data_IF_887763404584
#
_entry.id   IF_887763404584
#
_cell.length_a   1.000
_cell.length_b   1.000
_cell.length_c   1.000
_cell.angle_alpha   90.00
_cell.angle_beta   90.00
_cell.angle_gamma   90.00
#
_symmetry.space_group_name_H-M   'P 1'
#
loop_
_entity.id
_entity.type
_entity.pdbx_description
1 polymer ?
#
# COMPACT_ATOMS: atom_id res chain seq x y z
N UNK A 1 -19.40 -5.56 -9.57
CA UNK A 1 -18.27 -5.71 -9.10
C UNK A 1 -17.36 -6.51 -9.01
N UNK A 2 -16.35 -6.37 -9.66
CA UNK A 2 -15.46 -7.52 -9.65
C UNK A 2 -14.04 -6.63 -9.33
N UNK A 3 -13.88 -6.57 -8.23
CA UNK A 3 -12.76 -5.80 -7.43
C UNK A 3 -11.92 -7.33 -6.80
N UNK A 4 -10.99 -7.73 -7.39
CA UNK A 4 -9.52 -8.90 -6.58
C UNK A 4 -8.87 -7.59 -5.17
N UNK A 5 -8.82 -8.49 -4.28
CA UNK A 5 -7.63 -7.87 -3.18
C UNK A 5 -6.69 -9.06 -2.76
N UNK A 6 -5.48 -8.69 -3.14
CA UNK A 6 -4.73 -9.26 -2.79
C UNK A 6 -4.29 -8.82 -1.16
N UNK A 7 -4.17 -9.90 -0.30
CA UNK A 7 -4.14 -9.56 1.04
C UNK A 7 -2.19 -9.76 1.17
N UNK A 8 -1.44 -9.21 1.55
CA UNK A 8 0.25 -9.20 1.42
C UNK A 8 0.24 -9.04 3.09
N UNK A 9 -0.05 -10.33 3.66
CA UNK A 9 0.41 -9.89 5.18
C UNK A 9 0.78 -11.31 5.57
N UNK A 10 1.16 -11.66 6.46
CA UNK A 10 1.61 -12.61 7.36
C UNK A 10 0.37 -13.27 8.13
N UNK A 11 0.44 -13.29 9.56
CA UNK A 11 -0.48 -13.95 9.92
C UNK A 11 -1.42 -12.79 10.90
N UNK A 12 -2.68 -12.59 10.67
CA UNK A 12 -3.66 -11.51 10.36
C UNK A 12 -4.42 -11.92 11.98
N UNK A 13 -4.08 -10.89 12.82
CA UNK A 13 -4.62 -10.81 14.11
C UNK A 13 -6.32 -10.94 14.30
N UNK A 14 -6.57 -12.21 14.98
CA UNK A 14 -8.34 -12.15 15.24
C UNK A 14 -8.43 -13.35 13.57
N UNK A 15 -7.70 -13.43 13.08
CA UNK A 15 -7.54 -14.46 11.42
C UNK A 15 -8.90 -14.16 10.65
N UNK A 16 -9.45 -15.20 10.19
CA UNK A 16 -10.73 -15.01 9.56
C UNK A 16 -12.24 -14.35 10.25
N UNK A 17 -12.04 -14.29 11.49
CA UNK A 17 -13.07 -13.88 12.38
C UNK A 17 -13.61 -12.12 12.13
N UNK A 18 -11.69 -11.57 11.66
CA UNK A 18 -11.79 -10.07 11.91
C UNK A 18 -11.65 -10.36 10.17
N UNK A 19 -11.33 -10.97 9.11
CA UNK A 19 -11.88 -10.42 7.51
C UNK A 19 -12.95 -10.99 7.07
N UNK A 20 -14.00 -11.47 8.05
CA UNK A 20 -15.66 -11.91 7.35
C UNK A 20 -16.18 -10.74 6.98
N UNK A 21 -16.28 -9.50 7.55
CA UNK A 21 -16.75 -8.35 6.76
C UNK A 21 -16.42 -7.87 5.93
N UNK A 22 -14.76 -8.07 5.73
CA UNK A 22 -14.03 -7.43 4.29
C UNK A 22 -14.57 -9.05 2.99
N UNK A 23 -14.00 -9.80 3.76
CA UNK A 23 -14.81 -10.99 2.91
C UNK A 23 -16.43 -10.94 2.31
N UNK A 24 -17.22 -10.84 3.03
CA UNK A 24 -18.47 -10.42 2.70
C UNK A 24 -18.84 -8.98 1.56
N UNK A 25 -17.87 -8.31 1.49
CA UNK A 25 -17.89 -7.00 0.64
C UNK A 25 -17.39 -7.14 -0.58
N UNK A 26 -16.29 -8.12 -0.46
CA UNK A 26 -14.92 -8.30 -1.24
C UNK A 26 -14.90 -9.65 -1.75
N UNK A 27 -15.68 -10.65 -2.60
CA UNK A 27 -15.85 -11.69 -2.32
C UNK A 27 -14.39 -12.82 -2.97
N UNK A 28 -13.46 -11.64 -3.42
CA UNK A 28 -12.58 -12.22 -4.26
C UNK A 28 -11.49 -11.75 -3.63
N UNK A 29 -10.91 -12.17 -2.30
CA UNK A 29 -10.06 -12.27 -1.99
C UNK A 29 -9.03 -13.01 -1.66
N UNK A 30 -7.71 -12.71 -1.95
CA UNK A 30 -6.97 -13.68 -2.67
C UNK A 30 -5.50 -13.47 -1.75
N UNK A 31 -4.62 -14.45 -1.43
CA UNK A 31 -3.21 -14.64 -0.37
C UNK A 31 -2.53 -15.43 -1.42
N UNK A 32 -0.90 -15.30 -1.09
CA UNK A 32 -0.36 -16.14 -1.38
C UNK A 32 -0.72 -17.83 -1.54
N UNK A 33 -1.37 -18.17 -0.36
CA UNK A 33 -1.85 -19.57 -0.05
C UNK A 33 -2.57 -20.01 -0.76
N UNK A 34 -3.11 -19.14 -1.71
CA UNK A 34 -4.56 -19.35 -2.73
C UNK A 34 -3.86 -19.02 -4.25
N UNK A 35 -2.65 -18.83 -4.51
CA UNK A 35 -2.15 -17.91 -5.82
C UNK A 35 -0.97 -19.52 -5.69
N UNK A 36 -0.10 -20.10 -5.20
CA UNK A 36 0.85 -20.99 -4.95
C UNK A 36 0.17 -22.28 -4.34
N UNK A 37 0.92 -23.23 -5.22
CA UNK A 37 0.50 -24.93 -4.41
C UNK A 37 1.29 -24.77 -3.14
N UNK A 38 0.95 -25.53 -2.00
CA UNK A 38 1.96 -25.87 -0.56
C UNK A 38 2.69 -26.24 -1.10
N UNK A 39 3.60 -27.41 -1.85
CA UNK A 39 4.51 -27.54 -2.63
C UNK A 39 5.61 -26.43 -2.72
N UNK A 40 5.26 -25.59 -3.21
CA UNK A 40 5.85 -24.15 -3.84
C UNK A 40 6.39 -23.59 -2.90
N UNK A 41 5.31 -23.58 -1.56
CA UNK A 41 5.28 -22.55 -0.64
C UNK A 41 6.31 -23.51 0.55
N UNK A 42 6.45 -24.40 0.66
CA UNK A 42 7.36 -25.22 1.39
C UNK A 42 8.71 -24.99 0.97
N UNK A 43 9.28 -24.03 -0.05
CA UNK A 43 10.63 -23.78 -0.17
C UNK A 43 10.74 -22.21 0.45
N UNK A 44 9.89 -21.78 1.24
CA UNK A 44 9.90 -20.52 1.50
C UNK A 44 9.65 -20.92 3.02
N UNK A 45 9.04 -22.13 3.78
CA UNK A 45 8.75 -22.16 5.34
C UNK A 45 9.84 -21.88 6.03
N UNK A 46 9.94 -21.25 7.44
CA UNK A 46 11.03 -20.94 7.52
C UNK A 46 11.87 -19.70 7.46
N UNK A 47 11.32 -19.08 6.29
CA UNK A 47 12.36 -18.26 5.14
C UNK A 47 11.71 -17.42 5.00
N UNK A 48 10.85 -16.31 6.20
CA UNK A 48 9.99 -15.31 6.30
C UNK A 48 10.45 -14.51 5.49
N UNK A 49 11.25 -13.59 5.23
CA UNK A 49 12.08 -12.58 4.09
C UNK A 49 11.85 -13.43 2.58
N UNK A 50 11.92 -14.13 2.92
CA UNK A 50 11.49 -15.02 1.34
C UNK A 50 10.16 -15.03 0.98
N UNK A 51 9.50 -15.52 1.86
CA UNK A 51 7.97 -15.78 1.86
C UNK A 51 7.42 -14.08 2.05
N UNK A 52 8.14 -13.33 2.29
CA UNK A 52 7.56 -11.56 2.00
C UNK A 52 7.69 -11.42 1.00
N UNK A 53 8.83 -11.82 0.06
CA UNK A 53 9.26 -11.56 -0.92
C UNK A 53 8.18 -11.44 -2.67
N UNK A 54 7.36 -12.90 -1.89
CA UNK A 54 6.39 -13.12 -2.63
C UNK A 54 5.10 -12.06 -2.55
N UNK A 55 4.61 -11.80 -1.20
CA UNK A 55 3.83 -10.48 -1.11
C UNK A 55 4.40 -9.40 -1.81
N UNK A 56 5.47 -9.21 -2.18
CA UNK A 56 6.53 -7.66 -2.56
C UNK A 56 6.13 -7.83 -4.18
N UNK A 57 6.54 -8.94 -4.76
CA UNK A 57 6.23 -8.95 -6.42
C UNK A 57 4.57 -8.54 -6.66
N UNK A 58 3.87 -9.27 -5.82
CA UNK A 58 2.21 -9.20 -6.16
C UNK A 58 1.78 -7.94 -5.88
N UNK A 59 2.20 -7.05 -4.67
CA UNK A 59 2.36 -5.79 -4.33
C UNK A 59 2.85 -4.87 -5.53
N UNK A 60 3.94 -4.93 -5.88
CA UNK A 60 4.72 -4.10 -7.24
C UNK A 60 4.09 -4.32 -8.60
N UNK A 61 3.58 -5.13 -8.92
CA UNK A 61 2.93 -5.17 -10.19
C UNK A 61 1.32 -5.25 -9.79
N UNK A 62 0.36 -5.17 -8.56
CA UNK A 62 -0.96 -4.55 -8.84
C UNK A 62 -1.39 -3.51 -9.21
N UNK A 63 -2.38 -3.37 -10.10
CA UNK A 63 -3.12 -1.46 -10.55
C UNK A 63 -2.53 -0.89 -8.90
N UNK A 64 -3.15 -1.00 -7.75
CA UNK A 64 -2.83 -0.34 -7.06
C UNK A 64 -3.01 -0.90 -5.54
N UNK A 65 -1.87 -0.19 -4.94
CA UNK A 65 -1.38 -0.67 -3.65
C UNK A 65 -1.85 0.37 -2.60
N UNK A 66 -2.08 -0.05 -1.39
CA UNK A 66 -2.85 0.21 -0.28
C UNK A 66 -1.93 -0.25 1.20
N UNK A 67 -0.80 0.74 1.52
CA UNK A 67 -0.12 0.16 2.56
C UNK A 67 -1.15 0.43 4.03
N UNK A 68 -1.00 -0.51 4.88
CA UNK A 68 -1.89 -0.16 5.90
C UNK A 68 -1.28 0.31 7.06
N UNK A 69 0.37 0.02 7.56
CA UNK A 69 1.32 0.97 7.99
C UNK A 69 2.46 1.43 7.59
N UNK A 70 2.93 2.34 8.16
CA UNK A 70 4.71 2.63 7.46
C UNK A 70 5.24 1.44 7.84
N UNK A 71 5.69 0.49 7.39
CA UNK A 71 6.77 -0.51 7.67
C UNK A 71 7.96 -0.54 6.64
N UNK A 72 8.39 -1.33 6.80
CA UNK A 72 9.67 -1.78 5.90
C UNK A 72 9.73 -2.29 4.62
N UNK A 73 8.27 -2.97 4.23
CA UNK A 73 7.77 -3.50 3.37
C UNK A 73 7.19 -2.86 2.77
N UNK A 74 6.03 -1.44 3.30
CA UNK A 74 5.28 -0.59 2.55
C UNK A 74 6.41 -0.03 1.65
N UNK A 75 7.37 0.46 2.61
CA UNK A 75 8.35 1.76 2.36
C UNK A 75 9.01 0.93 0.78
N UNK A 76 9.68 -0.52 1.11
CA UNK A 76 10.21 -0.67 -0.32
C UNK A 76 9.33 -0.66 -1.42
N UNK A 77 7.83 -1.17 -1.13
CA UNK A 77 7.25 -1.67 -2.15
C UNK A 77 6.84 -0.10 -2.94
N UNK A 78 6.69 1.09 -2.15
CA UNK A 78 5.96 2.13 -2.97
C UNK A 78 7.55 2.95 -3.34
N UNK A 79 8.71 2.65 -3.00
CA UNK A 79 9.30 3.54 -3.29
C UNK A 79 9.60 2.69 -4.72
N UNK A 80 9.54 1.50 -4.77
CA UNK A 80 9.96 0.52 -5.92
C UNK A 80 8.78 0.81 -7.00
N UNK A 81 7.13 1.12 -6.89
CA UNK A 81 5.88 1.61 -7.74
C UNK A 81 6.32 2.93 -8.38
N UNK A 82 7.20 3.95 -7.14
CA UNK A 82 7.61 5.33 -7.86
C UNK A 82 8.33 5.87 -8.94
N UNK A 83 9.42 4.24 -8.42
CA UNK A 83 10.35 4.22 -9.45
C UNK A 83 10.06 3.34 -11.07
N UNK A 84 9.15 2.68 -11.05
CA UNK A 84 8.44 2.25 -11.84
C UNK A 84 7.16 3.67 -12.50
N UNK A 85 7.85 4.51 -12.88
CA UNK A 85 6.81 5.41 -13.15
C UNK A 85 5.09 6.18 -12.90
N UNK A 86 5.43 5.96 -11.50
CA UNK A 86 4.40 6.68 -9.94
C UNK A 86 3.25 5.60 -10.48
N UNK A 87 3.65 4.34 -10.18
CA UNK A 87 2.61 3.12 -10.54
C UNK A 87 1.19 3.48 -9.01
N UNK A 88 0.22 3.75 -9.05
CA UNK A 88 -0.97 3.90 -8.09
C UNK A 88 -1.01 3.69 -6.68
N UNK A 89 -0.41 4.17 -5.58
CA UNK A 89 0.21 4.17 -4.12
C UNK A 89 -0.88 4.51 -3.33
N UNK A 90 -2.25 4.43 -2.89
CA UNK A 90 -2.62 5.28 -2.03
C UNK A 90 -2.12 5.01 -0.62
N UNK A 91 -1.76 6.36 -0.05
CA UNK A 91 -1.38 6.55 1.30
C UNK A 91 -2.14 7.34 2.04
N UNK A 92 -3.06 6.12 2.75
CA UNK A 92 -4.18 6.42 3.85
C UNK A 92 -4.41 7.67 4.94
N UNK A 93 -4.94 8.27 5.41
CA UNK A 93 -4.60 9.11 6.36
C UNK A 93 -5.52 8.73 7.57
N UNK A 94 -4.74 7.80 8.38
CA UNK A 94 -5.61 6.63 8.93
C UNK A 94 -6.21 7.35 10.20
N UNK A 95 -5.74 8.48 10.55
CA UNK A 95 -6.08 9.35 11.75
C UNK A 95 -7.28 10.19 11.53
N UNK A 96 -7.54 10.92 10.26
CA UNK A 96 -8.98 11.26 10.02
C UNK A 96 -9.95 10.35 8.94
N UNK A 97 -9.33 9.21 8.61
CA UNK A 97 -10.30 8.05 8.32
C UNK A 97 -10.71 7.69 9.77
N UNK A 98 -10.77 7.26 10.84
CA UNK A 98 -11.39 6.95 11.74
C UNK A 98 -11.94 8.00 12.22
N UNK A 99 -11.90 9.29 11.98
CA UNK A 99 -12.62 10.20 12.68
C UNK A 99 -14.10 10.65 11.80
N UNK A 100 -13.67 10.17 10.56
CA UNK A 100 -14.61 10.74 9.14
C UNK A 100 -15.53 9.21 9.72
N UNK A 101 -14.96 7.75 9.89
CA UNK A 101 -16.01 7.03 9.99
C UNK A 101 -17.04 6.89 10.97
N UNK A 102 -16.36 7.31 12.38
CA UNK A 102 -17.20 7.48 13.42
C UNK A 102 -18.29 8.46 13.71
N UNK A 103 -17.84 10.09 12.68
CA UNK A 103 -19.00 10.77 12.00
C UNK A 103 -19.85 9.98 11.02
N UNK A 104 -19.93 9.20 10.30
CA UNK A 104 -20.45 8.08 9.54
C UNK A 104 -21.50 7.66 9.94
N UNK A 105 -20.85 6.81 10.99
CA UNK A 105 -21.50 5.70 12.26
C UNK A 105 -22.12 6.51 12.77
N UNK A 106 -22.73 7.82 13.43
CA UNK A 106 -22.99 8.35 14.38
C UNK A 106 -24.02 9.19 13.59
N UNK A 107 -24.34 8.77 12.65
CA UNK A 107 -24.84 9.97 11.43
C UNK A 107 -25.12 11.45 11.15
N UNK A 108 -23.89 11.98 11.73
CA UNK A 108 -23.60 13.53 11.65
C UNK A 108 -22.85 13.61 10.00
N UNK A 109 -22.68 12.46 9.13
CA UNK A 109 -21.92 12.60 7.93
C UNK A 109 -22.72 11.50 6.68
N UNK A 110 -23.20 11.93 5.51
CA UNK A 110 -23.79 11.20 4.53
C UNK A 110 -22.32 10.63 4.19
N UNK A 111 -23.12 9.39 2.85
CA UNK A 111 -22.27 8.63 2.36
C UNK A 111 -21.71 9.36 1.49
N UNK A 112 -22.11 10.23 1.05
CA UNK A 112 -21.53 11.40 -0.32
C UNK A 112 -20.55 12.00 0.30
N UNK A 113 -20.82 12.74 1.28
CA UNK A 113 -19.67 13.40 2.48
C UNK A 113 -18.61 12.84 2.45
N UNK A 114 -19.02 11.50 3.11
CA UNK A 114 -17.78 10.66 3.61
C UNK A 114 -16.93 10.48 2.43
N UNK A 115 -17.55 10.19 1.27
CA UNK A 115 -17.40 9.50 -0.02
C UNK A 115 -15.66 10.50 -0.60
N UNK A 116 -17.07 11.86 -0.75
CA UNK A 116 -16.02 12.97 -1.23
C UNK A 116 -14.74 13.64 -0.22
N UNK A 117 -15.14 13.49 1.10
CA UNK A 117 -13.86 14.07 1.73
C UNK A 117 -12.64 13.19 1.74
N UNK A 118 -12.85 11.74 1.66
CA UNK A 118 -11.90 10.70 1.67
C UNK A 118 -11.16 11.19 0.28
N UNK A 119 -11.65 11.30 -0.65
CA UNK A 119 -10.99 11.64 -1.95
C UNK A 119 -10.50 12.88 -2.19
N UNK A 120 -11.08 14.09 -1.83
CA UNK A 120 -10.28 15.18 -1.46
C UNK A 120 -9.13 15.28 -0.76
N UNK A 121 -9.29 14.87 0.60
CA UNK A 121 -8.17 14.20 1.55
C UNK A 121 -6.52 13.59 0.86
N UNK A 122 -7.36 12.63 -0.13
CA UNK A 122 -6.28 11.81 -0.59
C UNK A 122 -5.96 12.02 -1.93
N UNK A 123 -6.37 13.13 -2.75
CA UNK A 123 -5.78 13.49 -4.00
C UNK A 123 -3.94 13.50 -4.21
N UNK A 124 -3.68 14.12 -3.68
CA UNK A 124 -2.41 14.29 -3.32
C UNK A 124 -1.42 13.06 -2.70
N UNK A 125 -1.89 12.13 -2.31
CA UNK A 125 -1.61 10.47 -1.40
C UNK A 125 -1.64 9.45 -2.67
N UNK A 126 -1.38 9.52 -3.93
CA UNK A 126 -1.54 8.80 -4.98
C UNK A 126 -0.81 8.10 -5.62
N UNK A 127 0.75 8.26 -4.69
CA UNK A 127 2.00 7.70 -5.46
C UNK A 127 2.27 9.15 -6.71
N UNK A 128 3.40 9.68 -5.79
CA UNK A 128 3.50 11.21 -7.06
C UNK A 128 5.28 11.14 -6.78
N UNK A 129 5.91 11.74 -7.60
CA UNK A 129 6.98 12.48 -7.45
C UNK A 129 7.15 13.18 -5.97
N UNK A 130 7.69 12.85 -5.03
CA UNK A 130 8.17 13.67 -3.57
C UNK A 130 9.96 13.50 -3.14
N UNK A 131 10.51 15.03 -2.71
CA UNK A 131 11.63 15.31 -2.63
C UNK A 131 11.46 14.41 -1.43
N UNK A 132 12.73 13.56 -1.18
CA UNK A 132 13.23 12.92 0.14
C UNK A 132 13.30 14.18 1.43
N UNK A 133 12.25 13.54 2.28
CA UNK A 133 12.81 14.25 3.86
C UNK A 133 13.82 13.74 4.64
N UNK A 134 14.78 14.78 4.96
CA UNK A 134 15.38 14.96 5.62
C UNK A 134 15.67 15.17 7.23
N UNK A 135 15.62 14.29 8.01
CA UNK A 135 15.59 15.31 9.62
C UNK A 135 16.96 15.03 10.14
N UNK A 136 17.34 16.18 10.24
CA UNK A 136 18.96 16.69 10.72
C UNK A 136 19.19 16.26 12.22
N UNK A 137 18.43 15.94 12.94
CA UNK A 137 18.19 15.45 13.93
C UNK A 137 17.95 14.10 14.26
N UNK A 138 17.54 13.82 13.45
CA UNK A 138 17.13 12.22 13.51
C UNK A 138 17.14 11.32 12.28
N UNK A 139 18.41 11.20 11.63
CA UNK A 139 18.68 10.64 10.35
C UNK A 139 17.59 9.01 9.99
N UNK A 140 17.64 8.19 11.04
CA UNK A 140 17.12 7.24 11.14
C UNK A 140 15.51 7.15 11.27
N UNK A 141 14.80 8.72 11.01
CA UNK A 141 13.57 8.65 10.77
C UNK A 141 13.66 9.76 8.94
N UNK A 142 14.79 9.48 8.10
CA UNK A 142 14.40 10.03 7.12
C UNK A 142 13.98 9.19 5.84
N UNK A 143 13.66 9.66 5.00
CA UNK A 143 13.33 8.51 4.06
C UNK A 143 14.53 8.02 3.53
N UNK A 144 14.88 6.39 3.08
CA UNK A 144 16.09 6.50 1.88
C UNK A 144 15.88 5.84 1.39
N UNK A 145 17.07 5.64 0.58
CA UNK A 145 16.61 5.32 -0.77
C UNK A 145 16.20 4.44 -1.63
N UNK A 146 15.71 3.12 -0.84
CA UNK A 146 14.91 2.14 -1.87
C UNK A 146 13.41 2.97 -1.16
N UNK A 147 13.12 3.59 0.06
CA UNK A 147 11.67 4.25 0.11
C UNK A 147 11.11 5.04 -1.38
N UNK A 148 11.98 6.36 -1.51
CA UNK A 148 11.80 7.28 -2.29
C UNK A 148 13.43 7.25 -2.72
N UNK A 149 13.65 6.72 -4.47
CA UNK A 149 14.53 6.90 -5.17
C UNK A 149 14.42 7.90 -5.90
N UNK A 150 14.19 9.19 -5.31
CA UNK A 150 13.88 10.86 -6.48
C UNK A 150 15.09 10.94 -6.86
N UNK A 151 16.37 10.98 -6.85
CA UNK A 151 17.47 10.60 -7.18
C UNK A 151 17.93 10.14 -8.77
N UNK A 152 16.99 9.37 -8.89
CA UNK A 152 16.52 8.29 -10.11
C UNK A 152 15.27 8.90 -10.72
N UNK A 153 14.34 9.94 -10.45
CA UNK A 153 13.64 10.14 -11.30
C UNK A 153 13.74 11.27 -11.98
N UNK A 154 14.84 12.45 -11.62
CA UNK A 154 15.43 13.77 -12.66
C UNK A 154 15.65 13.19 -13.72
N UNK A 155 16.53 12.02 -14.29
CA UNK A 155 16.96 11.26 -15.05
C UNK A 155 15.93 11.10 -15.83
N UNK A 156 15.13 10.40 -15.54
CA UNK A 156 13.52 10.27 -16.47
C UNK A 156 13.00 11.23 -17.05
N UNK A 157 12.84 12.69 -16.38
CA UNK A 157 11.98 13.75 -16.68
C UNK A 157 13.16 14.49 -17.84
N UNK A 158 14.22 14.84 -17.70
CA UNK A 158 15.72 14.81 -18.73
C UNK A 158 15.37 13.95 -19.78
N UNK A 159 15.14 12.53 -19.68
CA UNK A 159 15.11 11.94 -20.72
C UNK A 159 13.40 12.30 -22.00
N UNK A 160 12.51 12.51 -21.15
CA UNK A 160 11.39 12.83 -21.57
C UNK A 160 11.04 14.27 -22.17
N UNK A 161 11.94 15.11 -21.97
CA UNK A 161 12.23 16.35 -22.37
C UNK A 161 12.89 16.41 -24.14
N UNK A 162 13.58 15.26 -23.75
CA UNK A 162 14.49 15.21 -24.91
C UNK A 162 14.01 14.64 -26.11
N UNK A 163 12.92 13.49 -26.17
CA UNK A 163 12.17 13.39 -27.03
C UNK A 163 10.58 13.91 -27.30
#
# INVERSE_FOLDING_TARGET
QNVQIYIAAGEIYGGERRLARLAAAFPNLVRKEKLLAPSDLMFFQNHSSQMAALDYLVSLESDIFVPTYDGNMAKVVEGHRRFLGFKKTILLDRKLLVDLIDQYHNGLLSCDEFSSTVKEVHVDRMGSSKQRVVVSDRPKEEDYFYANPHECLQTLDEAMRIT
#
